data_IF_997987783143
#
_entry.id   IF_997987783143
#
_cell.length_a   1.000
_cell.length_b   1.000
_cell.length_c   1.000
_cell.angle_alpha   90.00
_cell.angle_beta   90.00
_cell.angle_gamma   90.00
#
_symmetry.space_group_name_H-M   'P 1'
#
loop_
_entity.id
_entity.type
_entity.pdbx_description
1 polymer ?
#
# COMPACT_ATOMS: atom_id res chain seq x y z
N UNK A 1 -30.60 1.51 2.07
CA UNK A 1 -30.01 1.38 1.34
C UNK A 1 -29.42 0.60 2.07
N UNK A 2 -29.27 -1.48 2.08
CA UNK A 2 -28.15 -2.18 2.51
C UNK A 2 -26.97 -2.06 1.63
N UNK A 3 -25.40 -1.49 2.70
CA UNK A 3 -24.59 -2.10 1.75
C UNK A 3 -24.27 -3.45 2.15
N UNK A 4 -23.97 -4.19 1.26
CA UNK A 4 -23.08 -5.41 1.29
C UNK A 4 -21.70 -5.38 0.83
N UNK A 5 -21.16 -5.59 2.37
CA UNK A 5 -20.19 -5.68 2.67
C UNK A 5 -19.78 -7.04 2.08
N UNK A 6 -18.91 -7.35 1.22
CA UNK A 6 -17.86 -8.31 0.34
C UNK A 6 -16.77 -8.35 1.36
N UNK A 7 -16.88 -8.83 2.45
CA UNK A 7 -15.61 -9.72 3.10
C UNK A 7 -15.10 -10.51 2.26
N UNK A 8 -13.62 -10.11 1.60
CA UNK A 8 -13.02 -10.74 0.76
C UNK A 8 -12.09 -11.53 2.32
N UNK A 9 -12.57 -13.16 2.41
CA UNK A 9 -11.80 -13.97 3.47
C UNK A 9 -10.42 -14.20 2.96
N UNK A 10 -9.14 -12.98 3.22
CA UNK A 10 -7.92 -13.52 3.39
C UNK A 10 -7.62 -15.16 3.89
N UNK A 11 -6.84 -16.15 3.37
CA UNK A 11 -7.20 -17.16 4.05
C UNK A 11 -5.85 -17.10 5.02
N UNK A 12 -6.19 -17.39 6.09
CA UNK A 12 -4.71 -16.86 6.90
C UNK A 12 -3.44 -17.51 6.56
N UNK A 13 -3.13 -16.59 6.27
CA UNK A 13 -1.44 -16.13 5.85
C UNK A 13 -1.06 -16.82 7.49
N UNK A 14 -0.59 -18.05 7.82
CA UNK A 14 0.13 -18.73 9.02
C UNK A 14 0.91 -17.80 10.03
N UNK A 15 0.55 -18.17 11.34
CA UNK A 15 1.01 -16.59 12.06
C UNK A 15 2.58 -17.35 12.98
N UNK A 16 2.94 -17.98 11.77
CA UNK A 16 4.83 -18.23 12.13
C UNK A 16 5.50 -17.85 11.11
N UNK A 17 5.37 -17.02 10.07
CA UNK A 17 6.45 -15.91 9.53
C UNK A 17 6.73 -14.96 10.60
N UNK A 18 6.62 -15.02 12.03
CA UNK A 18 7.55 -14.09 12.89
C UNK A 18 9.01 -14.01 12.62
N UNK A 19 9.36 -14.36 11.62
CA UNK A 19 10.54 -13.80 11.29
C UNK A 19 10.78 -12.30 11.48
N UNK A 20 11.34 -11.79 12.37
CA UNK A 20 11.75 -9.88 12.23
C UNK A 20 12.54 -10.24 10.95
N UNK A 21 11.50 -9.95 10.04
CA UNK A 21 12.07 -9.08 8.63
C UNK A 21 12.77 -7.09 8.92
N UNK A 22 13.84 -7.55 9.32
CA UNK A 22 14.75 -6.54 9.64
C UNK A 22 14.08 -5.99 8.02
N UNK A 23 12.89 -4.77 8.18
CA UNK A 23 12.88 -3.90 7.55
C UNK A 23 13.89 -2.91 6.58
N UNK A 24 14.48 -2.92 7.39
CA UNK A 24 16.43 -1.93 7.72
C UNK A 24 17.41 -2.88 6.47
N UNK A 25 16.80 -4.29 6.11
CA UNK A 25 17.72 -4.92 4.93
C UNK A 25 16.74 -4.77 3.44
N UNK A 26 15.72 -4.17 3.89
CA UNK A 26 14.33 -4.16 2.31
C UNK A 26 15.30 -2.91 1.23
N UNK A 27 16.24 -2.51 1.62
CA UNK A 27 16.68 -2.16 -0.07
C UNK A 27 16.84 -2.69 -1.24
N UNK A 28 15.54 -3.06 -1.28
CA UNK A 28 15.39 -4.20 -2.60
C UNK A 28 15.45 -3.58 -3.71
N UNK A 29 17.07 -3.86 -4.51
CA UNK A 29 17.04 -3.53 -6.25
C UNK A 29 15.48 -3.90 -6.62
N UNK A 30 14.68 -2.99 -7.18
CA UNK A 30 13.75 -2.81 -7.73
C UNK A 30 13.47 -3.90 -8.67
N UNK A 31 14.65 -4.40 -9.57
CA UNK A 31 14.41 -5.97 -10.01
C UNK A 31 13.82 -7.14 -9.22
N UNK A 32 14.54 -7.17 -8.12
CA UNK A 32 14.01 -8.09 -6.82
C UNK A 32 12.75 -7.82 -6.68
N UNK A 33 12.17 -7.00 -6.64
CA UNK A 33 11.25 -6.27 -5.59
C UNK A 33 10.24 -6.78 -7.12
N UNK A 34 10.39 -6.66 -8.41
CA UNK A 34 9.66 -6.43 -9.28
C UNK A 34 9.32 -8.82 -9.52
N UNK A 35 10.31 -9.78 -9.27
CA UNK A 35 10.48 -10.76 -8.73
C UNK A 35 9.53 -11.39 -8.03
N UNK A 36 9.52 -10.98 -6.80
CA UNK A 36 8.53 -10.96 -5.72
C UNK A 36 7.23 -10.94 -6.08
N UNK A 37 7.08 -9.45 -6.60
CA UNK A 37 5.56 -9.26 -6.77
C UNK A 37 4.97 -10.42 -7.69
N UNK A 38 5.84 -10.57 -8.84
CA UNK A 38 5.53 -11.55 -9.86
C UNK A 38 5.24 -12.95 -8.79
N UNK A 39 6.19 -13.51 -7.99
CA UNK A 39 6.05 -14.73 -7.07
C UNK A 39 4.61 -14.50 -6.31
N UNK A 40 4.83 -13.56 -5.92
CA UNK A 40 3.16 -13.28 -4.50
C UNK A 40 1.74 -13.44 -5.77
N UNK A 41 1.90 -12.24 -6.99
CA UNK A 41 1.12 -12.92 -7.94
C UNK A 41 0.62 -13.66 -8.45
N UNK A 42 1.30 -14.88 -8.60
CA UNK A 42 1.35 -15.81 -9.27
C UNK A 42 0.31 -16.78 -8.64
N UNK A 43 0.10 -16.58 -7.06
CA UNK A 43 -0.53 -17.04 -6.03
C UNK A 43 -1.96 -16.81 -6.11
N UNK A 44 -2.07 -15.73 -6.66
CA UNK A 44 -3.77 -15.52 -6.82
C UNK A 44 -4.24 -15.52 -7.97
N UNK A 45 -5.92 -16.20 -7.91
CA UNK A 45 -6.77 -16.27 -8.83
C UNK A 45 -7.03 -14.85 -9.74
N UNK A 46 -7.16 -13.91 -9.55
CA UNK A 46 -7.29 -12.50 -10.43
C UNK A 46 -5.94 -11.42 -10.32
N UNK A 47 -4.73 -11.34 -10.95
CA UNK A 47 -3.91 -10.89 -10.70
C UNK A 47 -4.17 -9.70 -11.15
N UNK A 48 -4.26 -9.25 -11.93
CA UNK A 48 -5.19 -8.13 -12.64
C UNK A 48 -5.60 -6.91 -11.87
N UNK A 49 -6.82 -7.54 -11.36
CA UNK A 49 -7.83 -7.02 -10.24
C UNK A 49 -7.09 -6.53 -8.86
N UNK A 50 -6.35 -7.62 -8.42
CA UNK A 50 -5.06 -7.11 -7.64
C UNK A 50 -4.20 -6.03 -7.87
N UNK A 51 -3.64 -5.86 -8.85
CA UNK A 51 -2.89 -4.83 -9.56
C UNK A 51 -3.67 -3.60 -9.32
N UNK A 52 -5.05 -3.68 -9.68
CA UNK A 52 -5.61 -2.78 -9.74
C UNK A 52 -6.20 -2.07 -8.56
N UNK A 53 -6.40 -2.86 -7.42
CA UNK A 53 -6.76 -2.56 -6.51
C UNK A 53 -5.05 -1.87 -5.30
N UNK A 54 -4.19 -2.51 -5.44
CA UNK A 54 -2.66 -2.23 -5.34
C UNK A 54 -2.16 -0.89 -5.74
N UNK A 55 -3.03 -0.35 -7.24
CA UNK A 55 -2.46 0.96 -7.68
C UNK A 55 -3.42 1.65 -7.03
N UNK A 56 -5.03 1.51 -7.25
CA UNK A 56 -5.66 2.72 -5.88
C UNK A 56 -5.30 2.91 -4.58
N UNK A 57 -4.86 1.64 -3.91
CA UNK A 57 -4.60 1.93 -2.56
C UNK A 57 -2.67 3.00 -2.55
N UNK A 58 -2.11 2.74 -3.37
CA UNK A 58 -1.09 3.33 -3.69
C UNK A 58 -1.39 4.78 -3.41
N UNK A 59 -2.59 5.11 -4.77
CA UNK A 59 -2.86 6.39 -5.47
C UNK A 59 -3.58 7.14 -4.08
N UNK A 60 -4.46 6.69 -3.01
CA UNK A 60 -4.81 6.69 -1.44
C UNK A 60 -3.90 7.40 -0.64
N UNK A 61 -2.61 7.00 -1.02
CA UNK A 61 -1.41 7.38 0.52
C UNK A 61 -0.99 8.41 -0.50
N UNK A 62 -0.71 8.73 -1.95
CA UNK A 62 -0.33 9.78 -2.51
C UNK A 62 -1.06 11.03 -2.63
N UNK A 63 -2.37 10.45 -2.52
CA UNK A 63 -4.09 11.89 -2.30
C UNK A 63 -3.49 12.08 -0.66
N UNK A 64 -3.34 10.80 0.48
CA UNK A 64 -3.34 11.46 1.48
C UNK A 64 -2.01 12.64 2.04
N UNK A 65 -0.96 11.98 1.31
CA UNK A 65 -0.24 12.91 2.25
C UNK A 65 0.63 14.23 1.38
N UNK A 66 -0.36 14.26 0.01
CA UNK A 66 -0.36 15.44 -0.88
C UNK A 66 0.59 15.93 -1.69
N UNK A 67 1.10 14.45 -2.54
CA UNK A 67 1.46 14.23 -3.53
C UNK A 67 1.07 14.68 -4.31
N UNK A 68 -0.11 13.86 -4.50
CA UNK A 68 -1.18 14.19 -5.56
C UNK A 68 -2.65 14.80 -5.48
N UNK A 69 -3.17 15.38 -6.37
CA UNK A 69 -4.85 15.27 -5.94
C UNK A 69 -5.38 14.58 -7.64
N UNK A 70 -5.31 13.03 -7.00
CA UNK A 70 -6.06 12.14 -8.87
C UNK A 70 -7.34 12.68 -8.76
N UNK A 71 -8.21 12.75 -7.82
CA UNK A 71 -10.12 13.10 -7.31
C UNK A 71 -10.35 11.74 -7.52
N UNK A 72 -9.50 10.59 -6.96
CA UNK A 72 -10.45 9.34 -6.58
C UNK A 72 -11.24 9.56 -5.36
N UNK A 73 -10.56 10.07 -4.24
CA UNK A 73 -11.02 10.16 -3.14
C UNK A 73 -11.91 11.47 -2.51
N UNK A 74 -12.80 10.80 -1.91
CA UNK A 74 -13.22 12.67 -1.56
C UNK A 74 -12.93 13.24 -1.01
N UNK A 75 -12.98 14.62 -1.20
CA UNK A 75 -12.00 15.39 -0.19
C UNK A 75 -12.66 15.79 0.92
N UNK A 76 -13.49 15.86 1.52
CA UNK A 76 -13.87 15.75 2.82
C UNK A 76 -13.56 14.18 3.91
N UNK A 77 -13.45 13.34 3.29
CA UNK A 77 -12.61 11.97 3.87
C UNK A 77 -11.51 12.22 4.01
N UNK A 78 -10.44 12.60 2.75
CA UNK A 78 -9.02 12.71 2.97
C UNK A 78 -8.85 13.74 4.51
N UNK A 79 -9.30 14.84 3.99
CA UNK A 79 -9.10 15.57 5.04
C UNK A 79 -9.74 15.39 6.60
N UNK A 80 -10.43 14.20 6.77
CA UNK A 80 -10.56 13.64 8.48
C UNK A 80 -9.14 12.59 7.97
N UNK A 81 -9.10 11.52 7.27
CA UNK A 81 -7.86 10.68 7.31
C UNK A 81 -6.45 12.04 7.68
N UNK A 82 -6.10 12.56 7.14
CA UNK A 82 -4.83 13.65 7.23
C UNK A 82 -4.99 14.21 9.08
N UNK A 83 -6.13 13.81 9.36
CA UNK A 83 -6.11 14.48 11.06
C UNK A 83 -5.58 13.16 11.48
N UNK A 84 -6.10 11.56 11.27
CA UNK A 84 -5.81 10.81 11.94
C UNK A 84 -4.49 10.51 11.43
N UNK A 85 -3.92 10.30 10.45
CA UNK A 85 -2.83 9.92 9.70
C UNK A 85 -1.57 11.07 9.55
N UNK A 86 -1.59 12.09 10.31
CA UNK A 86 -0.88 13.09 10.64
C UNK A 86 0.36 12.88 10.44
N UNK A 87 0.97 11.81 11.34
CA UNK A 87 2.50 11.40 11.15
C UNK A 87 3.22 10.66 10.00
N UNK A 88 2.41 10.46 8.86
CA UNK A 88 2.31 10.29 7.56
C UNK A 88 2.84 11.49 6.67
N UNK A 89 2.40 12.76 7.22
CA UNK A 89 2.57 13.64 5.95
C UNK A 89 4.11 14.52 6.34
N UNK A 90 4.61 13.93 5.93
CA UNK A 90 6.32 15.03 5.65
C UNK A 90 6.49 15.50 4.51
N UNK A 91 7.14 16.52 4.53
CA UNK A 91 7.64 17.25 4.10
C UNK A 91 9.22 17.86 4.36
N UNK A 92 9.52 18.24 2.58
CA UNK A 92 11.18 18.09 2.92
C UNK A 92 11.13 19.11 1.66
N UNK A 93 12.20 20.02 2.17
CA UNK A 93 12.26 21.23 0.83
C UNK A 93 10.85 21.55 0.41
N UNK A 94 9.83 22.26 1.12
CA UNK A 94 8.17 22.74 0.83
C UNK A 94 7.93 21.29 0.20
N UNK A 95 8.20 20.45 -0.42
CA UNK A 95 7.35 19.46 -0.91
C UNK A 95 6.64 18.21 -0.31
N UNK A 96 5.89 18.07 -0.21
CA UNK A 96 5.72 16.70 0.04
C UNK A 96 6.70 15.25 -0.26
N UNK A 97 6.74 14.66 0.85
CA UNK A 97 7.94 13.65 0.50
C UNK A 97 7.26 12.03 0.64
N UNK A 98 6.88 11.70 -0.43
CA UNK A 98 6.70 9.64 -0.40
C UNK A 98 8.17 9.09 0.29
N UNK A 99 7.30 8.31 0.97
CA UNK A 99 8.23 7.53 2.26
C UNK A 99 7.55 6.21 1.96
N UNK A 100 8.37 5.08 1.23
CA UNK A 100 7.87 3.63 0.92
C UNK A 100 7.30 2.58 1.45
N UNK A 101 8.12 2.95 2.83
CA UNK A 101 7.76 1.85 3.47
C UNK A 101 6.47 2.42 4.51
N UNK A 102 5.94 2.98 4.41
CA UNK A 102 4.79 4.24 4.96
C UNK A 102 3.67 3.32 4.08
N UNK A 103 4.19 4.17 2.77
CA UNK A 103 2.53 3.75 1.48
C UNK A 103 2.79 2.44 1.90
N UNK A 104 3.63 1.26 1.96
CA UNK A 104 3.18 0.01 1.82
C UNK A 104 2.28 -0.55 3.28
N UNK A 105 2.94 0.26 4.17
CA UNK A 105 2.01 0.09 5.50
C UNK A 105 0.79 0.14 6.01
N UNK A 106 0.70 1.54 4.86
CA UNK A 106 -0.80 2.39 4.82
C UNK A 106 -1.93 1.19 4.01
N UNK A 107 -1.34 1.16 3.15
CA UNK A 107 -1.78 0.01 1.87
C UNK A 107 -2.05 -1.66 3.04
N UNK A 108 -1.60 -1.54 3.49
CA UNK A 108 -1.60 -2.96 4.22
C UNK A 108 -2.86 -3.14 5.33
N UNK A 109 -2.80 -1.58 6.40
CA UNK A 109 -3.69 -1.46 7.34
C UNK A 109 -5.35 -1.20 6.11
N UNK A 110 -5.07 0.09 5.59
CA UNK A 110 -6.17 0.87 5.55
C UNK A 110 -7.22 -0.12 4.12
N UNK A 111 -6.00 -0.97 2.96
CA UNK A 111 -6.58 -1.56 2.51
C UNK A 111 -6.78 -3.00 2.58
N UNK A 112 -6.27 -3.58 3.96
CA UNK A 112 -6.36 -4.90 4.01
C UNK A 112 -5.69 -5.69 3.10
N UNK A 113 -4.69 -5.08 2.45
CA UNK A 113 -3.60 -6.29 1.86
C UNK A 113 -2.37 -6.97 2.48
N UNK A 114 -1.72 -7.84 2.14
CA UNK A 114 -0.32 -8.65 2.94
C UNK A 114 0.72 -7.49 2.67
N UNK A 115 0.86 -7.07 3.55
CA UNK A 115 2.33 -6.34 3.80
C UNK A 115 3.24 -6.63 2.81
N UNK A 116 3.71 -7.42 2.66
CA UNK A 116 4.94 -7.95 1.69
C UNK A 116 4.30 -7.68 0.15
N UNK A 117 3.48 -7.98 -0.04
CA UNK A 117 2.19 -7.73 -1.48
C UNK A 117 2.73 -6.50 -1.83
N UNK A 118 1.96 -5.08 -0.46
CA UNK A 118 2.73 -3.94 -0.40
C UNK A 118 3.99 -3.55 -1.06
N UNK A 119 4.74 -4.10 0.11
CA UNK A 119 6.32 -3.69 -0.21
C UNK A 119 6.43 -3.97 -1.79
N UNK A 120 6.39 -5.36 -2.23
CA UNK A 120 7.03 -5.66 -3.32
C UNK A 120 6.26 -4.70 -4.34
N UNK A 121 5.28 -4.44 -4.18
CA UNK A 121 4.51 -3.61 -5.28
C UNK A 121 5.16 -2.13 -5.21
N UNK A 122 5.23 -1.18 -3.97
CA UNK A 122 5.96 0.01 -4.05
C UNK A 122 6.99 -0.15 -4.24
N UNK A 123 8.08 -1.33 -3.81
CA UNK A 123 9.30 -1.20 -4.53
C UNK A 123 9.71 -1.18 -5.61
N UNK A 124 8.60 -1.97 -6.43
CA UNK A 124 9.22 -2.63 -8.14
C UNK A 124 8.22 -1.27 -9.00
N UNK A 125 7.89 -0.44 -8.46
CA UNK A 125 7.38 0.94 -9.41
C UNK A 125 8.14 1.91 -8.96
N UNK A 126 8.11 2.94 -9.98
CA UNK A 126 8.88 4.39 -10.16
C UNK A 126 7.40 4.99 -9.69
N UNK A 127 7.31 5.82 -9.12
CA UNK A 127 6.30 7.21 -8.82
C UNK A 127 6.54 8.54 -9.20
#
# INVERSE_FOLDING_TARGET
>A
MKSIKHSITYKQINEKDKSVIDLGHMLMNKEKAVRELENLLSKVENQARILDELETAQWHYMDLVGITLSGLFDKSELKKERKEHSHLIKVSDELPFFEDNECAAFMSEQHNFPLNICAAYVYSHKW
#
